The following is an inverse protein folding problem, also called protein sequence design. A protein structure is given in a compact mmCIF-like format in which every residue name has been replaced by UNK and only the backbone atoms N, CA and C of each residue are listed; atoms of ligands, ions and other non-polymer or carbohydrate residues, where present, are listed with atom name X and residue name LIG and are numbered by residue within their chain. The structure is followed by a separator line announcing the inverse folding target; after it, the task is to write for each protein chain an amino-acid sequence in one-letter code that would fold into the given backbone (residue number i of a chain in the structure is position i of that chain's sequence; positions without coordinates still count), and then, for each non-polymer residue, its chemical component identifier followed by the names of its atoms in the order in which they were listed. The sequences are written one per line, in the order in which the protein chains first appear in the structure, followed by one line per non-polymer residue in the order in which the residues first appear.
data_IF_891092114466
#
_entry.id   IF_891092114466
#
_cell.length_a   1.000
_cell.length_b   1.000
_cell.length_c   1.000
_cell.angle_alpha   90.00
_cell.angle_beta   90.00
_cell.angle_gamma   90.00
#
_symmetry.space_group_name_H-M   'P 1'
#
loop_
_entity.id
_entity.type
_entity.pdbx_description
1 polymer ?
#
# COMPACT_ATOMS: atom_id res chain seq x y z
N UNK A 1 5.61 -12.30 -84.44
CA UNK A 1 6.54 -13.11 -82.51
C UNK A 1 6.75 -12.03 -81.73
N UNK A 2 6.22 -12.00 -80.37
CA UNK A 2 5.87 -10.88 -79.41
C UNK A 2 5.86 -11.27 -78.39
N UNK A 3 6.74 -11.55 -77.22
CA UNK A 3 6.49 -11.89 -76.46
C UNK A 3 5.69 -10.80 -75.29
N UNK A 4 5.27 -11.30 -75.00
CA UNK A 4 4.08 -10.97 -73.87
C UNK A 4 5.21 -10.93 -72.74
N UNK A 5 5.13 -9.91 -72.35
CA UNK A 5 5.48 -9.86 -70.94
C UNK A 5 4.59 -10.22 -70.48
N UNK A 6 5.03 -10.96 -69.04
CA UNK A 6 3.80 -11.17 -68.19
C UNK A 6 3.70 -10.35 -67.26
N UNK A 7 3.70 -9.33 -67.30
CA UNK A 7 3.78 -8.51 -65.72
C UNK A 7 3.06 -9.01 -64.78
N UNK A 8 4.20 -9.85 -64.21
CA UNK A 8 3.86 -10.24 -62.32
C UNK A 8 2.89 -9.21 -61.74
N UNK A 9 1.78 -8.99 -60.86
CA UNK A 9 1.18 -8.45 -60.46
C UNK A 9 1.71 -8.49 -58.84
N UNK A 10 2.64 -7.66 -58.01
CA UNK A 10 3.05 -7.96 -56.89
C UNK A 10 2.25 -7.20 -55.42
N UNK A 11 0.83 -7.75 -55.07
CA UNK A 11 0.30 -7.47 -54.18
C UNK A 11 0.92 -7.39 -53.01
N UNK A 12 1.44 -6.04 -52.50
CA UNK A 12 2.03 -6.05 -51.22
C UNK A 12 0.91 -6.79 -50.18
N UNK A 13 1.54 -7.54 -49.41
CA UNK A 13 0.93 -7.99 -48.42
C UNK A 13 0.60 -7.05 -46.94
N UNK A 14 -0.43 -7.46 -45.95
CA UNK A 14 -0.52 -6.17 -45.08
C UNK A 14 1.44 -6.37 -44.46
N UNK A 15 1.44 -4.69 -44.19
CA UNK A 15 2.87 -4.28 -43.72
C UNK A 15 2.44 -4.84 -42.40
N UNK A 16 3.37 -5.62 -41.15
CA UNK A 16 2.93 -5.95 -40.19
C UNK A 16 3.05 -4.91 -39.24
N UNK A 17 2.16 -4.29 -38.40
CA UNK A 17 1.52 -3.10 -37.80
C UNK A 17 2.82 -3.00 -36.71
N UNK A 18 3.74 -1.89 -36.21
CA UNK A 18 4.63 -2.19 -35.61
C UNK A 18 4.61 -2.79 -34.16
N UNK A 19 4.65 -3.73 -33.86
CA UNK A 19 4.99 -4.35 -32.38
C UNK A 19 5.24 -3.48 -31.87
N UNK A 20 4.73 -1.80 -30.92
CA UNK A 20 5.31 -1.71 -29.69
C UNK A 20 6.39 -2.26 -29.20
N UNK A 21 7.56 -2.19 -29.33
CA UNK A 21 8.84 -2.43 -28.39
C UNK A 21 8.76 -2.60 -26.77
N UNK A 22 7.93 -1.90 -26.43
CA UNK A 22 7.51 -1.88 -25.04
C UNK A 22 7.06 -3.43 -25.08
N UNK A 23 6.11 -3.39 -25.30
CA UNK A 23 5.32 -4.42 -25.08
C UNK A 23 6.65 -6.00 -25.46
N UNK A 24 7.18 -6.23 -26.13
CA UNK A 24 8.26 -7.12 -26.28
C UNK A 24 9.13 -7.62 -25.52
N UNK A 25 9.92 -6.18 -24.77
CA UNK A 25 10.62 -6.05 -23.98
C UNK A 25 10.43 -6.39 -22.79
N UNK A 26 8.83 -6.11 -21.63
CA UNK A 26 8.82 -6.28 -20.74
C UNK A 26 7.51 -7.35 -20.53
N UNK A 27 6.55 -7.85 -21.30
CA UNK A 27 6.00 -8.63 -20.84
C UNK A 27 4.59 -8.24 -20.30
N UNK A 28 5.11 -7.19 -19.51
CA UNK A 28 3.98 -6.53 -18.51
C UNK A 28 4.38 -5.28 -18.33
N UNK A 29 3.69 -4.32 -17.77
CA UNK A 29 3.78 -2.81 -17.33
C UNK A 29 4.57 -3.35 -16.04
N UNK A 30 5.68 -2.13 -15.31
CA UNK A 30 6.25 -2.64 -14.52
C UNK A 30 5.32 -1.94 -12.84
N UNK A 31 4.39 -1.55 -13.47
CA UNK A 31 3.45 -0.90 -12.82
C UNK A 31 2.15 -2.19 -11.84
N UNK A 32 2.37 -3.20 -12.50
CA UNK A 32 1.38 -4.26 -12.31
C UNK A 32 1.97 -4.95 -10.79
N UNK A 33 3.17 -4.82 -11.05
CA UNK A 33 3.88 -5.90 -9.74
C UNK A 33 4.14 -4.67 -8.36
N UNK A 34 4.01 -3.02 -8.91
CA UNK A 34 4.18 -2.62 -8.09
C UNK A 34 2.68 -2.19 -7.09
N UNK A 35 1.41 -2.69 -7.74
CA UNK A 35 0.38 -2.43 -7.36
C UNK A 35 -0.02 -4.18 -6.44
N UNK A 36 0.55 -4.91 -7.04
CA UNK A 36 0.26 -6.32 -6.25
C UNK A 36 1.44 -6.28 -5.12
N UNK A 37 2.35 -5.32 -4.76
CA UNK A 37 2.84 -4.92 -3.70
C UNK A 37 2.52 -4.51 -2.67
N UNK A 38 1.25 -3.38 -2.74
CA UNK A 38 0.58 -2.69 -2.57
C UNK A 38 -0.66 -2.82 -1.90
N UNK A 39 -1.05 -4.39 -2.87
CA UNK A 39 -2.19 -5.15 -2.14
C UNK A 39 -1.96 -5.83 -1.17
N UNK A 40 -0.08 -6.32 -1.16
CA UNK A 40 0.67 -7.39 -0.04
C UNK A 40 0.42 -6.54 1.64
N UNK A 41 0.83 -5.26 0.72
CA UNK A 41 0.97 -4.08 2.17
C UNK A 41 -0.24 -3.59 3.05
N UNK A 42 -1.46 -3.73 1.65
CA UNK A 42 -2.63 -3.71 2.61
C UNK A 42 -3.03 -4.61 3.10
N UNK A 43 -2.86 -5.97 2.88
CA UNK A 43 -3.55 -7.51 3.27
C UNK A 43 -2.45 -7.38 4.74
N UNK A 44 -1.59 -7.38 4.36
CA UNK A 44 -0.88 -7.29 6.21
C UNK A 44 -1.22 -6.23 7.42
N UNK A 45 -1.41 -4.57 6.42
CA UNK A 45 -2.04 -3.89 7.63
C UNK A 45 -3.85 -4.19 7.90
N UNK A 46 -4.14 -5.03 6.97
CA UNK A 46 -5.76 -5.47 7.15
C UNK A 46 -5.94 -6.37 7.98
N UNK A 47 -4.82 -7.27 8.20
CA UNK A 47 -4.66 -8.56 9.37
C UNK A 47 -4.71 -7.86 11.02
N UNK A 48 -4.40 -6.48 11.24
CA UNK A 48 -4.06 -5.23 12.46
C UNK A 48 -5.87 -5.66 13.15
N UNK A 49 -6.71 -5.79 12.28
CA UNK A 49 -8.25 -6.23 12.91
C UNK A 49 -8.21 -6.86 13.95
N UNK A 50 -8.28 -8.65 12.94
CA UNK A 50 -8.57 -9.50 13.78
C UNK A 50 -7.76 -9.94 14.71
N UNK A 51 -6.49 -9.25 15.04
CA UNK A 51 -5.09 -9.44 15.29
C UNK A 51 -5.35 -8.43 16.77
N UNK A 52 -5.93 -7.18 16.86
CA UNK A 52 -6.51 -6.40 18.29
C UNK A 52 -8.07 -7.31 18.47
N UNK A 53 -8.70 -8.16 17.66
CA UNK A 53 -9.70 -8.98 18.12
C UNK A 53 -9.22 -9.85 18.94
N UNK A 54 -8.25 -10.97 18.83
CA UNK A 54 -7.47 -12.21 19.32
C UNK A 54 -6.97 -11.60 20.93
N UNK A 55 -6.22 -10.45 20.50
CA UNK A 55 -5.60 -10.16 21.88
C UNK A 55 -6.54 -9.19 22.89
N UNK A 56 -8.03 -8.86 22.35
CA UNK A 56 -9.03 -8.47 23.70
C UNK A 56 -9.30 -9.61 23.95
N UNK A 57 -9.57 -10.64 23.24
CA UNK A 57 -10.32 -11.89 23.76
C UNK A 57 -9.26 -12.84 24.44
N UNK A 58 -7.57 -11.99 24.38
CA UNK A 58 -6.81 -12.54 25.14
C UNK A 58 -6.41 -14.70 24.71
N UNK A 59 -6.78 -14.62 23.53
CA UNK A 59 -6.41 -15.97 21.96
C UNK A 59 -4.79 -15.55 21.68
N UNK A 60 -4.28 -15.91 22.58
CA UNK A 60 -2.85 -15.68 22.72
C UNK A 60 -2.39 -16.97 21.54
N UNK A 61 -3.19 -18.10 21.13
CA UNK A 61 -2.65 -19.02 19.63
C UNK A 61 -3.14 -18.36 18.74
N UNK A 62 -4.22 -17.71 18.80
CA UNK A 62 -5.11 -16.75 17.39
C UNK A 62 -4.09 -16.01 17.52
N UNK A 63 -3.43 -15.12 18.00
CA UNK A 63 -2.68 -14.00 18.02
C UNK A 63 -0.98 -14.50 17.90
N UNK A 64 -0.53 -15.51 17.64
CA UNK A 64 0.90 -16.09 17.14
C UNK A 64 0.65 -16.24 15.74
N UNK A 65 -0.78 -17.04 15.29
CA UNK A 65 -1.28 -17.77 14.06
C UNK A 65 -1.26 -16.09 12.92
N UNK A 66 -1.97 -15.10 13.42
CA UNK A 66 -2.23 -13.66 12.91
C UNK A 66 -1.09 -13.21 12.84
N UNK A 67 0.30 -12.82 13.55
CA UNK A 67 1.28 -12.50 13.57
C UNK A 67 2.41 -13.35 12.49
N UNK A 68 2.17 -14.48 12.19
CA UNK A 68 3.22 -15.43 11.46
C UNK A 68 2.50 -15.40 10.04
N UNK A 69 1.54 -15.01 10.16
CA UNK A 69 0.39 -14.59 8.73
C UNK A 69 1.44 -13.05 8.10
N UNK A 70 1.26 -12.08 9.56
CA UNK A 70 1.34 -11.02 8.66
C UNK A 70 3.03 -10.63 8.61
N UNK A 71 3.76 -11.72 8.83
CA UNK A 71 4.77 -12.18 8.77
C UNK A 71 5.49 -12.27 7.35
N UNK A 72 4.39 -13.18 7.24
CA UNK A 72 4.38 -14.16 5.55
C UNK A 72 4.37 -13.23 4.50
N UNK A 73 3.07 -11.83 4.95
CA UNK A 73 2.85 -11.29 3.63
C UNK A 73 4.10 -10.34 3.41
N UNK A 74 4.60 -10.08 4.51
CA UNK A 74 5.73 -8.64 4.13
C UNK A 74 6.90 -9.38 3.75
N UNK A 75 7.03 -10.50 3.95
CA UNK A 75 7.95 -11.39 3.46
C UNK A 75 7.71 -11.43 1.95
N UNK A 76 6.48 -11.38 1.34
CA UNK A 76 5.85 -11.62 0.04
C UNK A 76 5.75 -10.21 -0.71
N UNK A 77 5.68 -9.27 0.05
CA UNK A 77 5.71 -7.86 -0.38
C UNK A 77 7.24 -7.42 -0.77
N UNK A 78 8.23 -7.61 0.30
CA UNK A 78 9.65 -7.43 0.40
C UNK A 78 10.09 -8.48 -0.81
N UNK A 79 9.61 -9.61 -1.77
CA UNK A 79 10.07 -10.70 -2.72
C UNK A 79 9.34 -9.33 -3.80
N UNK A 80 8.07 -9.14 -3.87
CA UNK A 80 7.65 -8.13 -5.25
C UNK A 80 8.40 -6.82 -5.12
N UNK A 81 9.04 -6.12 -3.87
CA UNK A 81 10.03 -4.94 -4.04
C UNK A 81 11.02 -5.32 -4.52
N UNK A 82 11.55 -6.37 -4.08
CA UNK A 82 13.45 -6.50 -4.67
C UNK A 82 12.76 -7.10 -6.17
N UNK A 83 11.91 -7.66 -6.65
CA UNK A 83 11.66 -7.97 -8.09
C UNK A 83 11.41 -6.67 -8.98
N UNK A 84 10.68 -5.59 -8.22
CA UNK A 84 10.50 -4.44 -9.02
C UNK A 84 11.73 -3.62 -8.79
N UNK A 85 12.45 -3.41 -8.23
CA UNK A 85 13.74 -2.90 -7.98
C UNK A 85 14.83 -3.41 -9.08
N UNK A 86 14.75 -4.77 -9.26
CA UNK A 86 16.08 -5.54 -10.29
C UNK A 86 15.39 -5.43 -12.14
N UNK A 87 13.89 -4.79 -11.96
CA UNK A 87 13.27 -5.19 -13.03
C UNK A 87 13.09 -4.14 -14.08
N UNK A 88 12.61 -2.70 -12.89
CA UNK A 88 12.33 -1.51 -13.65
C UNK A 88 13.39 -0.85 -14.63
N UNK A 89 13.32 -0.39 -15.59
CA UNK A 89 14.43 0.30 -16.41
C UNK A 89 15.26 1.40 -16.34
N UNK A 90 16.30 1.47 -16.57
CA UNK A 90 16.63 2.44 -15.72
C UNK A 90 17.04 3.39 -16.96
N UNK A 91 16.09 4.06 -17.64
CA UNK A 91 15.74 5.22 -17.85
C UNK A 91 14.88 5.76 -18.69
N UNK A 92 15.46 5.58 -19.85
CA UNK A 92 15.26 6.46 -21.19
C UNK A 92 13.22 5.97 -21.62
N UNK A 93 12.97 5.36 -20.89
CA UNK A 93 11.44 4.88 -21.53
C UNK A 93 10.34 4.58 -20.88
N UNK A 94 10.30 5.44 -19.41
CA UNK A 94 9.85 5.53 -18.25
C UNK A 94 8.32 6.73 -18.62
N UNK A 95 7.23 6.90 -18.53
CA UNK A 95 7.01 7.81 -18.93
C UNK A 95 6.79 9.03 -17.52
N UNK A 96 7.44 8.27 -16.33
CA UNK A 96 7.97 9.36 -15.57
C UNK A 96 9.05 8.49 -14.84
N UNK A 97 10.15 9.46 -13.98
CA UNK A 97 10.86 8.79 -13.42
C UNK A 97 11.33 8.02 -12.61
N UNK A 98 12.38 6.71 -12.83
CA UNK A 98 12.46 5.67 -12.21
C UNK A 98 12.73 6.08 -10.81
N UNK A 99 13.34 6.84 -10.70
CA UNK A 99 13.32 7.37 -9.06
C UNK A 99 11.48 7.46 -8.14
N UNK A 100 11.30 8.16 -8.52
CA UNK A 100 9.48 8.50 -8.20
C UNK A 100 8.81 7.26 -7.94
N UNK A 101 8.90 6.44 -8.72
CA UNK A 101 8.54 4.78 -9.11
C UNK A 101 9.10 4.20 -7.96
N UNK A 102 10.26 4.38 -7.26
CA UNK A 102 11.21 3.75 -6.48
C UNK A 102 11.23 4.53 -5.00
N UNK A 103 10.64 5.70 -4.82
CA UNK A 103 10.16 6.37 -3.83
C UNK A 103 8.53 5.69 -3.13
N UNK A 104 8.16 5.69 -4.59
CA UNK A 104 6.39 5.23 -4.37
C UNK A 104 6.31 3.60 -3.94
N UNK A 105 7.24 3.22 -3.97
CA UNK A 105 7.50 1.79 -3.68
C UNK A 105 8.50 1.86 -2.24
N UNK A 106 8.92 2.52 -1.85
CA UNK A 106 9.45 2.10 -0.78
C UNK A 106 8.77 3.09 0.56
N UNK A 107 7.88 3.77 0.45
CA UNK A 107 6.55 4.28 1.12
C UNK A 107 5.41 3.33 1.36
N UNK A 108 5.20 2.79 0.49
CA UNK A 108 3.76 1.33 0.60
C UNK A 108 5.10 0.33 1.30
N UNK A 109 6.02 -0.17 0.91
CA UNK A 109 6.75 -1.35 1.83
C UNK A 109 6.74 -1.01 3.38
N UNK A 110 6.47 0.46 3.70
CA UNK A 110 6.47 1.07 5.61
C UNK A 110 5.22 0.39 5.97
N UNK A 111 4.31 0.27 5.08
CA UNK A 111 2.96 -0.17 5.88
C UNK A 111 3.06 -1.30 5.99
N UNK A 112 3.51 -2.73 5.50
CA UNK A 112 3.25 -3.80 5.99
C UNK A 112 4.87 -4.09 6.73
N UNK A 113 5.70 -3.55 7.09
CA UNK A 113 7.31 -3.09 7.93
C UNK A 113 6.12 -2.89 9.44
N UNK A 114 5.19 -1.71 9.24
CA UNK A 114 4.53 -1.22 10.35
C UNK A 114 3.88 -1.81 11.17
N UNK A 115 2.91 -2.56 10.29
CA UNK A 115 1.91 -3.40 10.62
C UNK A 115 2.43 -4.86 11.17
N UNK A 116 3.42 -5.21 11.09
CA UNK A 116 3.96 -6.24 11.20
C UNK A 116 5.10 -6.14 12.50
N UNK A 117 5.60 -4.86 12.46
CA UNK A 117 6.40 -4.72 13.70
C UNK A 117 5.34 -4.13 15.25
N UNK A 118 3.86 -4.11 14.92
CA UNK A 118 2.68 -4.01 15.70
C UNK A 118 2.55 -5.15 16.35
N UNK A 119 2.23 -6.45 15.43
CA UNK A 119 1.99 -7.44 15.64
C UNK A 119 2.78 -8.35 16.30
N UNK A 120 4.12 -8.15 15.81
CA UNK A 120 5.44 -8.56 16.91
C UNK A 120 5.91 -8.24 18.57
N UNK A 121 5.34 -6.83 18.86
CA UNK A 121 5.44 -6.53 20.04
C UNK A 121 4.30 -6.52 20.70
N UNK A 122 3.02 -6.90 19.82
CA UNK A 122 1.74 -7.30 20.73
C UNK A 122 2.18 -8.94 20.99
N UNK A 123 1.87 -9.88 20.48
CA UNK A 123 2.68 -11.22 20.40
C UNK A 123 3.61 -10.78 21.84
N UNK A 124 5.33 -10.75 21.53
CA UNK A 124 6.46 -10.63 22.04
C UNK A 124 6.36 -10.67 23.61
N UNK A 125 5.56 -9.30 24.09
CA UNK A 125 4.77 -9.27 25.34
C UNK A 125 3.79 -9.52 25.94
N UNK A 126 2.77 -10.29 25.18
CA UNK A 126 1.76 -11.14 25.66
C UNK A 126 0.87 -9.50 26.07
N UNK A 127 0.44 -8.62 25.26
CA UNK A 127 0.32 -7.02 25.54
C UNK A 127 -1.21 -7.21 25.79
N UNK A 128 -1.52 -6.87 26.73
CA UNK A 128 -3.62 -6.82 27.13
C UNK A 128 -3.97 -5.16 26.21
N UNK A 129 -5.08 -4.96 26.46
CA UNK A 129 -5.86 -3.72 26.23
C UNK A 129 -6.60 -4.02 27.49
N UNK A 130 -6.70 -2.22 27.85
CA UNK A 130 -7.73 -2.30 29.09
C UNK A 130 -8.71 -2.31 28.74
N UNK A 131 -10.05 -3.02 29.28
CA UNK A 131 -11.25 -3.07 28.72
C UNK A 131 -12.07 -1.79 28.12
N UNK A 132 -11.65 -0.49 28.92
CA UNK A 132 -12.45 0.62 28.84
C UNK A 132 -12.19 1.29 27.52
N UNK A 133 -10.91 0.91 26.80
CA UNK A 133 -10.36 1.21 25.92
C UNK A 133 -10.55 0.48 24.97
N UNK A 134 -10.74 -0.74 24.89
CA UNK A 134 -11.15 -1.72 23.59
C UNK A 134 -12.01 -0.94 22.65
N UNK A 135 -13.17 -0.44 22.89
CA UNK A 135 -13.95 -0.35 22.11
C UNK A 135 -13.42 0.89 20.79
N UNK A 136 -12.88 1.89 21.27
CA UNK A 136 -12.02 3.50 20.77
C UNK A 136 -10.79 2.62 19.91
N UNK A 137 -10.31 1.78 20.88
CA UNK A 137 -8.77 1.02 20.29
C UNK A 137 -9.13 0.22 18.64
N UNK A 138 -10.03 -0.24 18.77
CA UNK A 138 -11.07 -1.59 18.16
C UNK A 138 -10.93 -0.41 16.38
N UNK A 139 -12.06 0.80 17.05
CA UNK A 139 -12.39 1.69 16.32
C UNK A 139 -11.15 2.36 15.47
N UNK A 140 -10.32 2.43 15.90
CA UNK A 140 -9.37 3.50 15.46
C UNK A 140 -7.78 2.69 14.81
N UNK A 141 -7.94 1.35 15.09
CA UNK A 141 -7.31 0.52 14.23
C UNK A 141 -8.04 -0.11 12.71
N UNK A 142 -9.07 -0.13 12.66
CA UNK A 142 -10.37 -0.23 11.58
C UNK A 142 -9.69 1.05 11.38
N UNK A 143 -9.90 2.55 11.40
CA UNK A 143 -9.74 3.59 10.68
C UNK A 143 -8.46 3.56 9.97
N UNK A 144 -7.07 3.14 10.72
CA UNK A 144 -6.20 2.85 10.11
C UNK A 144 -5.76 2.10 9.22
N UNK A 145 -6.72 0.98 9.13
CA UNK A 145 -6.46 0.16 7.90
C UNK A 145 -7.24 0.77 6.79
N UNK A 146 -8.78 1.27 6.92
CA UNK A 146 -9.27 1.90 5.80
C UNK A 146 -7.96 3.20 5.20
N UNK A 147 -7.39 3.76 5.59
CA UNK A 147 -6.15 4.48 5.34
C UNK A 147 -5.30 3.62 3.87
N UNK A 148 -5.17 2.59 4.91
CA UNK A 148 -3.72 1.42 3.67
C UNK A 148 -5.09 1.06 2.25
N UNK A 149 -6.62 1.05 2.91
CA UNK A 149 -7.50 0.50 1.54
C UNK A 149 -7.66 1.81 0.52
N UNK A 150 -7.58 2.75 0.87
CA UNK A 150 -7.99 3.84 -0.07
C UNK A 150 -6.39 4.09 -0.62
N UNK A 151 -5.74 3.81 -0.15
CA UNK A 151 -4.24 4.10 -0.21
C UNK A 151 -3.83 2.85 -1.73
N UNK A 152 -4.74 1.85 -1.64
CA UNK A 152 -4.22 0.48 -2.60
C UNK A 152 -5.52 1.04 -3.69
N UNK A 153 -6.79 1.48 -3.33
CA UNK A 153 -7.71 2.08 -4.23
C UNK A 153 -7.45 2.80 -5.48
N UNK A 154 -6.24 4.18 -5.08
CA UNK A 154 -5.46 5.32 -5.45
C UNK A 154 -4.61 4.50 -6.93
N UNK A 155 -3.73 3.82 -5.81
CA UNK A 155 -2.81 3.31 -6.52
C UNK A 155 -3.50 2.36 -7.88
N UNK A 156 -4.06 1.59 -7.44
CA UNK A 156 -4.59 0.60 -9.23
C UNK A 156 -5.10 1.67 -10.05
N UNK A 157 -5.61 2.50 -9.77
CA UNK A 157 -5.36 3.62 -10.91
C UNK A 157 -4.43 3.81 -12.16
N UNK A 158 -2.92 3.53 -11.28
CA UNK A 158 -2.11 4.01 -11.86
C UNK A 158 -1.68 4.05 -13.22
N UNK A 159 -1.95 2.60 -13.87
CA UNK A 159 -2.09 2.01 -15.18
C UNK A 159 -2.72 3.02 -16.27
N UNK A 160 -3.72 3.47 -15.60
CA UNK A 160 -4.97 4.73 -16.14
C UNK A 160 -4.13 5.69 -16.17
N UNK A 161 -3.74 6.38 -15.77
CA UNK A 161 -2.90 7.61 -15.66
C UNK A 161 -1.69 7.34 -16.33
N UNK A 162 -0.90 6.43 -16.58
CA UNK A 162 0.01 6.08 -17.05
C UNK A 162 -0.17 6.55 -18.51
N UNK A 163 -1.77 4.83 -19.18
CA UNK A 163 -2.04 5.49 -20.17
C UNK A 163 -2.57 7.04 -20.87
N UNK A 164 -3.28 7.77 -20.36
CA UNK A 164 -3.75 9.06 -21.02
C UNK A 164 -2.88 10.15 -20.09
N UNK A 165 -1.55 10.22 -19.69
CA UNK A 165 -0.79 10.70 -19.57
C UNK A 165 -0.40 11.58 -18.56
N UNK A 166 -1.08 11.14 -17.33
CA UNK A 166 -1.30 11.91 -16.00
C UNK A 166 -2.44 13.49 -16.34
N UNK A 167 -3.45 13.14 -17.12
CA UNK A 167 -4.28 14.18 -17.70
C UNK A 167 -5.79 13.82 -17.74
N UNK A 168 -7.23 14.42 -17.81
CA UNK A 168 -8.19 14.46 -17.98
C UNK A 168 -8.80 13.50 -17.09
N UNK A 169 -10.09 13.14 -16.93
CA UNK A 169 -10.83 12.25 -15.82
C UNK A 169 -9.75 11.16 -15.06
N UNK A 170 -8.56 10.97 -15.50
CA UNK A 170 -8.60 9.85 -14.55
C UNK A 170 -7.77 10.35 -13.25
N UNK A 171 -6.99 11.62 -13.70
CA UNK A 171 -6.19 12.40 -13.03
C UNK A 171 -6.80 13.39 -11.72
N UNK A 172 -8.13 13.50 -12.07
CA UNK A 172 -9.50 14.14 -11.21
C UNK A 172 -9.65 13.13 -10.52
N UNK A 173 -10.35 11.77 -11.01
CA UNK A 173 -10.72 10.54 -10.11
C UNK A 173 -9.65 10.37 -9.03
N UNK A 174 -8.07 9.97 -9.23
CA UNK A 174 -6.89 9.99 -8.54
C UNK A 174 -6.64 11.25 -7.23
N UNK A 175 -6.65 12.43 -8.01
CA UNK A 175 -6.86 13.54 -7.15
C UNK A 175 -7.42 13.21 -5.69
N UNK A 176 -9.07 12.95 -6.22
CA UNK A 176 -10.36 12.96 -5.27
C UNK A 176 -9.97 11.36 -4.40
N UNK A 177 -9.62 10.53 -4.80
CA UNK A 177 -9.25 9.71 -3.93
C UNK A 177 -8.01 10.10 -2.77
N UNK A 178 -7.45 10.60 -3.22
CA UNK A 178 -6.03 11.28 -2.26
C UNK A 178 -6.81 12.51 -1.38
N UNK A 179 -7.43 13.19 -1.68
CA UNK A 179 -8.47 13.69 -0.75
C UNK A 179 -9.09 13.00 0.39
N UNK A 180 -10.18 12.09 -0.23
CA UNK A 180 -10.43 10.74 0.91
C UNK A 180 -9.57 10.71 1.59
N UNK A 181 -8.18 10.16 1.40
CA UNK A 181 -7.25 9.57 2.10
C UNK A 181 -6.72 10.49 2.78
N UNK A 182 -6.62 11.49 2.64
CA UNK A 182 -6.10 12.34 3.49
C UNK A 182 -7.34 12.93 4.75
N UNK A 183 -8.42 12.79 4.47
CA UNK A 183 -9.44 12.75 5.46
C UNK A 183 -9.90 11.47 6.34
N UNK A 184 -9.76 10.52 5.86
CA UNK A 184 -8.79 9.38 6.39
C UNK A 184 -7.88 9.87 7.85
N UNK A 185 -7.12 9.77 7.16
CA UNK A 185 -5.63 10.61 7.67
C UNK A 185 -6.20 10.99 8.87
N UNK A 186 -6.27 12.38 8.56
CA UNK A 186 -7.23 13.48 9.52
C UNK A 186 -8.43 12.68 10.96
N UNK A 187 -8.94 11.76 10.27
CA UNK A 187 -9.88 11.01 11.26
C UNK A 187 -9.16 10.49 12.51
N UNK A 188 -7.99 9.41 11.85
CA UNK A 188 -7.19 8.78 12.63
C UNK A 188 -6.50 9.61 13.42
N UNK A 189 -5.89 10.73 13.07
CA UNK A 189 -5.02 11.93 13.86
C UNK A 189 -5.86 11.80 15.45
N UNK A 190 -7.71 12.56 14.74
CA UNK A 190 -8.65 12.50 15.90
C UNK A 190 -8.86 11.64 16.76
N UNK A 191 -8.65 10.56 16.31
CA UNK A 191 -9.14 9.43 17.23
C UNK A 191 -7.83 8.88 17.82
N UNK A 192 -6.84 8.95 17.27
CA UNK A 192 -5.16 8.64 18.35
C UNK A 192 -5.49 9.34 19.74
N UNK A 193 -5.80 11.07 19.53
CA UNK A 193 -5.83 11.69 20.30
C UNK A 193 -6.85 11.38 21.52
N UNK A 194 -8.00 10.66 21.01
CA UNK A 194 -9.08 10.01 21.80
C UNK A 194 -8.43 8.89 22.91
N UNK A 195 -8.10 8.59 22.01
CA UNK A 195 -7.45 6.72 22.58
C UNK A 195 -6.29 7.09 23.43
N UNK A 196 -5.45 7.69 23.29
CA UNK A 196 -4.62 8.45 24.29
C UNK A 196 -5.09 9.40 25.19
N UNK A 197 -6.24 10.16 25.13
CA UNK A 197 -7.11 10.66 26.60
C UNK A 197 -7.39 9.63 27.40
N UNK A 198 -8.15 8.74 26.56
CA UNK A 198 -8.72 7.19 27.48
C UNK A 198 -7.59 6.65 28.28
N UNK A 199 -6.47 6.59 27.44
CA UNK A 199 -5.62 5.62 28.27
C UNK A 199 -4.78 6.49 29.46
N UNK A 200 -4.62 7.78 29.59
CA UNK A 200 -4.05 8.64 30.19
C UNK A 200 -5.40 8.83 31.34
N UNK A 201 -6.37 8.53 31.41
CA UNK A 201 -7.30 8.47 32.66
C UNK A 201 -7.19 6.96 32.83
N UNK A 202 -6.49 6.07 32.72
CA UNK A 202 -6.36 5.01 33.47
C UNK A 202 -5.16 4.22 33.85
N UNK A 203 -4.16 5.44 33.28
CA UNK A 203 -2.67 4.52 33.34
C UNK A 203 -2.03 4.94 34.71
N UNK A 204 -2.85 5.68 36.15
CA UNK A 204 -2.93 5.32 37.18
C UNK A 204 -2.85 4.33 37.66
N UNK A 205 -3.48 3.19 37.32
CA UNK A 205 -4.39 2.14 37.73
C UNK A 205 -3.56 0.66 37.23
N UNK A 206 -2.72 1.10 35.88
CA UNK A 206 -1.85 0.00 35.27
C UNK A 206 -0.59 0.05 35.69
N UNK A 207 0.06 -1.10 35.36
CA UNK A 207 1.43 -0.70 35.26
C UNK A 207 2.38 0.15 34.66
N UNK A 208 3.41 0.88 34.91
CA UNK A 208 4.09 1.49 34.35
C UNK A 208 4.65 1.43 33.00
N UNK A 209 5.24 0.36 32.83
CA UNK A 209 6.01 -0.78 31.70
C UNK A 209 4.79 -0.63 30.87
N UNK A 210 3.81 -1.25 31.51
CA UNK A 210 2.36 -1.58 30.30
C UNK A 210 1.83 -0.44 29.54
N UNK A 211 1.55 0.35 30.16
CA UNK A 211 1.55 2.06 30.01
C UNK A 211 2.26 2.88 28.34
N UNK A 212 3.61 2.55 29.25
CA UNK A 212 4.45 3.16 28.17
C UNK A 212 4.41 2.20 26.76
N UNK A 213 4.23 1.09 26.72
CA UNK A 213 4.08 -0.21 25.54
C UNK A 213 2.55 0.45 25.05
N UNK A 214 1.69 0.65 25.74
CA UNK A 214 0.57 0.89 25.29
C UNK A 214 0.25 2.19 24.21
N UNK A 215 1.17 3.13 24.61
CA UNK A 215 1.29 4.60 24.08
C UNK A 215 2.03 4.59 23.14
N UNK A 216 3.33 3.11 22.92
CA UNK A 216 3.77 2.91 21.76
C UNK A 216 3.15 2.26 20.58
N UNK A 217 2.26 1.39 20.83
CA UNK A 217 1.43 0.76 19.98
C UNK A 217 0.12 2.08 19.49
N UNK A 218 -0.26 2.83 20.52
CA UNK A 218 -1.59 3.49 19.60
C UNK A 218 -0.39 4.60 18.62
N UNK A 219 0.85 4.98 18.76
CA UNK A 219 1.88 5.93 18.12
C UNK A 219 1.90 5.02 16.72
N UNK A 220 2.58 3.84 16.45
CA UNK A 220 2.45 3.01 15.72
C UNK A 220 1.13 2.60 15.00
N UNK A 221 0.05 2.53 15.49
CA UNK A 221 -1.12 2.15 14.44
C UNK A 221 -1.46 3.75 14.17
N UNK A 222 -1.36 5.10 14.00
CA UNK A 222 -1.34 6.13 13.39
C UNK A 222 -0.19 6.57 12.47
N UNK A 223 0.91 5.44 12.98
CA UNK A 223 2.25 5.81 11.57
C UNK A 223 1.76 5.11 10.63
N UNK A 224 0.98 3.40 10.55
CA UNK A 224 0.61 3.06 9.22
C UNK A 224 -0.85 4.07 8.45
N UNK A 225 -0.93 4.70 9.03
CA UNK A 225 -2.24 5.96 8.78
C UNK A 225 -1.49 6.80 8.02
N UNK A 226 -0.46 7.42 8.43
CA UNK A 226 0.73 8.67 7.94
C UNK A 226 1.46 7.84 6.74
N UNK A 227 1.81 6.51 6.72
CA UNK A 227 2.42 5.57 5.57
C UNK A 227 1.60 5.70 4.33
N UNK A 228 0.19 5.20 4.89
CA UNK A 228 -0.55 4.85 3.84
C UNK A 228 -1.05 6.53 3.06
N UNK A 229 -1.36 8.00 3.75
CA UNK A 229 -1.03 9.07 3.25
C UNK A 229 0.04 9.83 2.21
N UNK A 230 1.39 9.07 3.05
CA UNK A 230 2.73 9.02 2.09
C UNK A 230 2.60 8.51 0.53
N UNK A 231 1.44 7.68 0.49
CA UNK A 231 1.72 6.79 -0.73
C UNK A 231 0.46 7.92 -1.77
N UNK A 232 -0.55 8.38 -1.17
CA UNK A 232 -1.29 9.34 -1.63
C UNK A 232 -0.62 10.55 -2.14
N UNK A 233 -0.04 11.16 -1.48
CA UNK A 233 0.93 12.26 -1.67
C UNK A 233 1.68 12.16 -2.75
N UNK A 234 2.43 10.45 -3.26
CA UNK A 234 3.47 10.51 -4.18
C UNK A 234 2.66 10.55 -5.07
N UNK A 235 1.39 9.81 -5.64
CA UNK A 235 0.54 9.61 -6.87
C UNK A 235 0.31 11.14 -6.53
N UNK A 236 0.21 12.02 -5.90
CA UNK A 236 -0.31 13.38 -6.41
C UNK A 236 1.21 14.33 -6.91
N UNK A 237 2.11 14.17 -6.61
CA UNK A 237 3.36 14.15 -7.07
C UNK A 237 3.77 14.06 -8.17
N UNK A 238 3.15 12.83 -8.91
CA UNK A 238 3.51 12.41 -10.55
C UNK A 238 2.21 13.12 -11.13
N UNK A 239 1.58 13.16 -10.49
CA UNK A 239 0.15 14.26 -11.52
C UNK A 239 0.33 15.74 -11.54
N UNK A 240 1.21 15.94 -10.57
CA UNK A 240 1.63 17.57 -10.79
C UNK A 240 2.90 17.90 -11.48
N UNK A 241 3.28 16.93 -11.94
CA UNK A 241 4.47 16.82 -13.68
C UNK A 241 3.75 17.29 -14.95
#
# INVERSE_FOLDING_TARGET
MXXXXLAASFKPGPYPMPVNPFVSLFGRSPIGPMQQHMAKSHECAANLVPLFQAVMAEDWEKVEQIQQQMAQLENEADKLKKSVRQHLPKSLFLPVPRSDLLDLLSVQDKIANRAKDIAGLMLGRCMTIPQPLQPQMLAYVQRTVDASAQALKALKELDSLLETGFSGREATLVEKMVEELEEIERETDRMQITVRRALFNLEKDLPAVDVIFLYKIIEWIGDVADRAERVGNRLEQLLAR
#
